data_IF_082508670526
#
_entry.id   IF_082508670526
#
_cell.length_a   1.000
_cell.length_b   1.000
_cell.length_c   1.000
_cell.angle_alpha   90.00
_cell.angle_beta   90.00
_cell.angle_gamma   90.00
#
_symmetry.space_group_name_H-M   'P 1'
#
loop_
_entity.id
_entity.type
_entity.pdbx_description
1 polymer ?
#
# COMPACT_ATOMS: atom_id res chain seq x y z
N UNK A 1 -10.49 -10.71 6.00
CA UNK A 1 -11.11 -10.52 7.32
C UNK A 1 -12.47 -10.53 7.39
N UNK A 2 -13.40 -11.18 8.63
CA UNK A 2 -14.96 -11.09 8.36
C UNK A 2 -15.58 -9.99 8.52
N UNK A 3 -17.10 -9.77 8.41
CA UNK A 3 -17.67 -8.95 7.86
C UNK A 3 -18.30 -8.22 9.15
N UNK A 4 -18.56 -8.80 10.30
CA UNK A 4 -18.38 -8.51 11.70
C UNK A 4 -17.32 -7.26 12.08
N UNK A 5 -15.75 -7.64 11.81
CA UNK A 5 -14.97 -6.96 12.34
C UNK A 5 -14.99 -5.74 11.43
N UNK A 6 -15.10 -5.71 9.85
CA UNK A 6 -15.40 -4.78 9.35
C UNK A 6 -16.34 -3.64 9.00
N UNK A 7 -17.25 -4.15 10.07
CA UNK A 7 -18.74 -3.47 10.75
C UNK A 7 -18.12 -2.51 12.25
N UNK A 8 -17.51 -3.51 12.68
CA UNK A 8 -16.69 -2.54 13.83
C UNK A 8 -16.16 -1.55 12.99
N UNK A 9 -15.34 -1.55 12.61
CA UNK A 9 -13.77 -0.24 11.66
C UNK A 9 -15.41 0.61 11.31
N UNK A 10 -15.63 0.44 10.43
CA UNK A 10 -17.25 1.33 10.01
C UNK A 10 -17.95 2.51 10.73
N UNK A 11 -18.01 1.80 12.13
CA UNK A 11 -18.52 2.35 13.47
C UNK A 11 -17.46 3.30 13.88
N UNK A 12 -16.58 2.36 14.37
CA UNK A 12 -15.29 3.32 15.11
C UNK A 12 -14.81 4.48 13.92
N UNK A 13 -15.27 4.45 12.52
CA UNK A 13 -14.20 5.37 11.24
C UNK A 13 -15.73 6.77 11.59
N UNK A 14 -16.68 6.36 11.95
CA UNK A 14 -17.62 7.44 11.95
C UNK A 14 -17.86 7.83 13.19
N UNK A 15 -17.52 7.29 14.13
CA UNK A 15 -17.18 7.97 16.15
C UNK A 15 -15.91 9.10 15.60
N UNK A 16 -14.74 8.30 14.99
CA UNK A 16 -13.56 9.68 14.53
C UNK A 16 -14.04 10.56 13.57
N UNK A 17 -15.32 10.59 12.82
CA UNK A 17 -15.29 11.28 11.88
C UNK A 17 -16.32 12.63 12.87
N UNK A 18 -17.18 12.17 13.65
CA UNK A 18 -17.84 12.87 14.31
C UNK A 18 -17.34 13.98 15.41
N UNK A 19 -15.60 13.71 15.55
CA UNK A 19 -15.30 14.29 15.92
C UNK A 19 -14.22 15.21 15.19
N UNK A 20 -14.18 15.75 14.10
CA UNK A 20 -13.63 16.54 13.55
C UNK A 20 -14.10 17.73 13.88
N UNK A 21 -13.29 18.80 13.42
CA UNK A 21 -13.58 20.06 13.67
C UNK A 21 -12.99 20.86 12.17
N UNK A 22 -13.82 21.89 11.81
CA UNK A 22 -13.57 22.86 10.94
C UNK A 22 -12.26 23.14 11.14
N UNK A 23 -11.16 23.95 10.27
CA UNK A 23 -9.93 24.52 10.35
C UNK A 23 -10.08 25.75 10.87
N UNK A 24 -10.11 26.04 12.18
CA UNK A 24 -9.30 27.26 12.85
C UNK A 24 -8.07 28.08 12.42
N UNK A 25 -8.54 28.53 11.20
CA UNK A 25 -6.78 29.46 10.60
C UNK A 25 -5.87 30.25 11.82
N UNK A 26 -6.69 30.15 13.54
CA UNK A 26 -5.76 30.33 14.25
C UNK A 26 -4.47 29.58 14.27
N UNK A 27 -2.96 30.36 14.83
CA UNK A 27 -2.08 29.88 15.43
C UNK A 27 -1.84 28.48 15.95
N UNK A 28 -1.27 27.13 15.35
CA UNK A 28 -1.06 26.26 16.33
C UNK A 28 -0.97 24.57 15.75
N UNK A 29 -2.24 24.65 15.19
CA UNK A 29 -2.76 22.97 15.12
C UNK A 29 -2.78 22.77 13.53
N UNK A 30 -2.17 21.35 13.76
CA UNK A 30 -1.73 20.80 12.29
C UNK A 30 -2.97 20.50 12.01
N UNK A 31 -3.27 21.51 10.27
CA UNK A 31 -4.20 20.86 9.18
C UNK A 31 -3.46 19.48 8.89
N UNK A 32 -5.07 18.56 8.21
CA UNK A 32 -4.85 17.77 7.51
C UNK A 32 -5.80 18.07 6.85
N UNK A 33 -4.79 17.88 5.15
CA UNK A 33 -5.52 17.58 3.77
C UNK A 33 -5.33 16.44 3.10
N UNK A 34 -6.61 15.48 2.70
CA UNK A 34 -6.24 14.56 2.16
C UNK A 34 -7.87 14.52 0.81
N UNK A 35 -7.19 13.78 -0.07
CA UNK A 35 -7.59 13.94 -1.33
C UNK A 35 -9.22 15.36 -1.41
N UNK A 36 -8.24 16.11 -1.11
CA UNK A 36 -8.95 17.82 -0.99
C UNK A 36 -10.32 18.28 0.32
N UNK A 37 -10.83 17.16 0.89
CA UNK A 37 -10.96 17.37 2.64
C UNK A 37 -9.80 17.69 3.13
N UNK A 38 -9.66 19.28 3.88
CA UNK A 38 -9.54 19.53 4.94
C UNK A 38 -10.06 19.58 6.68
N UNK A 39 -9.51 18.96 7.43
CA UNK A 39 -9.93 18.93 8.74
C UNK A 39 -9.13 18.66 9.62
N UNK A 40 -9.70 18.97 10.88
CA UNK A 40 -8.45 18.19 11.91
C UNK A 40 -9.59 17.58 12.97
N UNK A 41 -8.43 16.74 13.42
CA UNK A 41 -8.94 15.77 14.65
C UNK A 41 -8.11 16.03 15.93
N UNK A 42 -8.74 15.87 16.92
CA UNK A 42 -8.46 16.02 18.06
C UNK A 42 -7.04 14.50 18.89
N UNK A 43 -6.88 14.73 19.06
CA UNK A 43 -4.98 13.94 19.80
C UNK A 43 -5.80 12.57 19.69
N UNK A 44 -7.10 12.31 20.85
CA UNK A 44 -7.40 11.33 20.87
C UNK A 44 -8.10 10.24 19.60
N UNK A 45 -8.68 11.22 18.85
CA UNK A 45 -9.13 10.66 17.62
C UNK A 45 -7.81 10.25 16.89
N UNK A 46 -6.96 11.16 16.74
CA UNK A 46 -6.02 10.62 15.64
C UNK A 46 -5.26 9.51 16.72
N UNK A 47 -5.52 9.33 17.87
CA UNK A 47 -4.98 8.04 18.17
C UNK A 47 -5.41 6.45 18.25
N UNK A 48 -6.82 6.94 17.60
CA UNK A 48 -7.69 6.37 17.96
C UNK A 48 -7.72 5.62 16.18
N UNK A 49 -7.82 6.49 15.42
CA UNK A 49 -7.24 6.66 13.52
C UNK A 49 -6.41 5.31 13.82
N UNK A 50 -5.21 5.89 14.01
CA UNK A 50 -3.86 4.98 14.08
C UNK A 50 -4.12 3.44 14.51
N UNK A 51 -5.06 3.66 15.81
CA UNK A 51 -5.43 2.04 16.25
C UNK A 51 -6.53 1.20 15.13
N UNK A 52 -6.56 2.04 14.43
CA UNK A 52 -7.41 1.24 13.06
C UNK A 52 -6.82 0.34 12.40
N UNK A 53 -5.57 1.57 11.79
CA UNK A 53 -4.67 1.05 11.35
C UNK A 53 -4.00 -0.13 11.36
N UNK A 54 -3.85 -0.01 12.38
CA UNK A 54 -3.15 -1.38 13.29
C UNK A 54 -4.01 -2.31 13.07
N UNK A 55 -5.04 -2.08 14.05
CA UNK A 55 -6.15 -3.18 13.65
C UNK A 55 -6.36 -4.04 12.06
N UNK A 56 -6.32 -2.82 11.23
CA UNK A 56 -6.36 -3.80 9.63
C UNK A 56 -5.04 -4.53 9.53
N UNK A 57 -4.17 -4.15 9.44
CA UNK A 57 -2.32 -4.40 9.80
C UNK A 57 -2.59 -5.92 10.36
N UNK A 58 -3.38 -6.34 11.63
CA UNK A 58 -3.01 -7.32 12.42
C UNK A 58 -4.30 -8.14 11.74
N UNK A 59 -5.06 -8.24 11.15
CA UNK A 59 -5.55 -8.87 10.18
C UNK A 59 -5.42 -9.86 9.21
N UNK A 60 -5.25 -11.02 9.01
CA UNK A 60 -4.84 -11.83 7.84
C UNK A 60 -3.58 -11.77 7.69
N UNK A 61 -2.62 -11.62 8.62
CA UNK A 61 -1.52 -10.88 8.80
C UNK A 61 -0.56 -9.66 7.73
N UNK A 62 -1.60 -8.79 7.10
CA UNK A 62 -1.10 -7.88 6.39
C UNK A 62 -0.42 -7.11 6.89
N UNK A 63 0.64 -7.14 7.55
CA UNK A 63 1.84 -6.43 8.26
C UNK A 63 2.82 -6.93 7.67
N UNK A 64 2.13 -8.66 7.27
CA UNK A 64 3.97 -9.09 6.31
C UNK A 64 4.05 -8.66 5.13
N UNK A 65 2.68 -7.83 4.09
CA UNK A 65 2.51 -7.58 2.74
C UNK A 65 2.42 -6.01 2.71
N UNK A 66 1.91 -4.89 3.37
CA UNK A 66 1.34 -3.71 3.48
C UNK A 66 2.43 -2.74 4.52
N UNK A 67 3.23 -1.70 4.44
CA UNK A 67 3.30 -1.09 5.42
C UNK A 67 2.08 -0.34 6.13
N UNK A 68 2.49 0.12 7.46
CA UNK A 68 1.34 1.13 7.76
C UNK A 68 1.03 1.95 7.36
N UNK A 69 2.10 2.80 6.78
CA UNK A 69 1.96 4.22 5.94
C UNK A 69 0.83 3.91 4.85
N UNK A 70 1.06 2.45 4.07
CA UNK A 70 0.34 2.90 2.87
C UNK A 70 -1.44 2.06 3.58
N UNK A 71 -1.84 1.41 4.63
CA UNK A 71 -2.66 1.07 5.03
C UNK A 71 -3.36 2.50 5.67
N UNK A 72 -2.59 3.11 6.01
CA UNK A 72 -3.08 4.91 6.63
C UNK A 72 -3.58 5.59 5.78
N UNK A 73 -2.84 5.59 4.70
CA UNK A 73 -3.14 6.60 3.18
C UNK A 73 -4.43 5.85 2.63
N UNK A 74 -4.64 4.70 2.85
CA UNK A 74 -5.83 3.81 1.96
C UNK A 74 -7.39 4.35 2.56
N UNK A 75 -6.89 4.52 4.25
CA UNK A 75 -8.13 4.63 5.17
C UNK A 75 -8.06 5.95 5.03
N UNK A 76 -7.78 6.57 5.06
CA UNK A 76 -7.60 8.41 5.03
C UNK A 76 -7.97 8.52 3.63
N UNK A 77 -8.26 7.85 2.42
CA UNK A 77 -9.35 7.76 1.05
C UNK A 77 -10.66 7.87 1.48
N UNK A 78 -11.17 6.88 2.53
CA UNK A 78 -12.16 5.86 3.02
C UNK A 78 -12.56 7.14 4.00
N UNK A 79 -11.60 7.90 4.40
CA UNK A 79 -11.86 8.69 5.50
C UNK A 79 -12.53 9.75 4.45
N UNK A 80 -11.69 10.88 3.85
CA UNK A 80 -12.06 11.88 3.34
C UNK A 80 -13.48 11.43 2.48
N UNK A 81 -13.64 10.48 1.90
CA UNK A 81 -14.98 10.14 1.27
C UNK A 81 -16.26 10.09 2.48
N UNK A 82 -15.85 9.63 3.58
CA UNK A 82 -17.13 10.01 4.28
C UNK A 82 -17.64 11.14 5.04
N UNK A 83 -16.27 11.94 4.96
CA UNK A 83 -16.49 13.87 5.44
C UNK A 83 -17.16 14.30 3.86
N UNK A 84 -16.68 14.22 3.36
CA UNK A 84 -17.12 14.23 1.98
C UNK A 84 -18.97 14.20 1.81
N UNK A 85 -19.38 12.81 2.09
CA UNK A 85 -20.84 12.45 1.84
C UNK A 85 -20.72 11.51 2.97
N UNK A 86 -21.67 11.81 3.73
CA UNK A 86 -21.98 11.11 4.80
C UNK A 86 -22.58 10.22 5.11
N UNK A 87 -23.55 9.85 3.62
CA UNK A 87 -24.39 8.31 2.80
C UNK A 87 -23.53 7.86 2.41
N UNK A 88 -22.03 7.89 2.73
CA UNK A 88 -21.28 7.02 1.82
C UNK A 88 -21.21 4.99 2.40
N UNK A 89 -21.35 4.23 1.70
CA UNK A 89 -21.70 3.04 2.01
C UNK A 89 -20.10 2.59 2.60
N UNK A 90 -19.54 3.19 4.23
CA UNK A 90 -18.51 2.45 4.61
C UNK A 90 -18.03 0.76 4.31
N UNK A 91 -18.92 -0.09 4.76
CA UNK A 91 -19.01 -1.35 5.04
C UNK A 91 -18.52 -1.99 3.34
N UNK A 92 -18.89 -1.18 2.16
CA UNK A 92 -18.36 -1.91 1.00
C UNK A 92 -17.27 -1.12 0.48
N UNK A 93 -16.86 0.13 1.15
CA UNK A 93 -15.30 1.12 0.79
C UNK A 93 -14.28 0.18 1.76
N UNK A 94 -14.42 -0.37 2.96
CA UNK A 94 -13.17 -0.98 4.16
C UNK A 94 -13.17 -2.46 3.37
N UNK A 95 -14.63 -3.29 2.74
CA UNK A 95 -14.62 -4.43 1.83
C UNK A 95 -13.84 -4.44 0.92
N UNK A 96 -13.87 -3.64 -0.05
CA UNK A 96 -13.26 -3.34 -1.49
C UNK A 96 -11.45 -2.92 -1.23
N UNK A 97 -11.23 -1.96 -0.08
CA UNK A 97 -9.77 -2.03 0.40
C UNK A 97 -9.08 -3.33 1.12
N UNK A 98 -9.66 -4.35 1.98
CA UNK A 98 -9.47 -5.27 2.42
C UNK A 98 -9.45 -6.59 1.05
N UNK A 99 -10.00 -6.27 0.72
CA UNK A 99 -10.10 -6.89 -1.15
C UNK A 99 -8.91 -6.78 -1.76
N UNK A 100 -8.34 -5.48 -1.85
CA UNK A 100 -7.22 -5.16 -2.62
C UNK A 100 -5.78 -5.73 -1.76
N UNK A 101 -6.01 -6.01 -0.88
CA UNK A 101 -5.36 -6.27 0.00
C UNK A 101 -4.86 -7.67 0.23
N UNK A 102 -5.85 -8.68 0.65
CA UNK A 102 -6.23 -9.66 -0.13
C UNK A 102 -5.66 -10.68 -1.22
N UNK A 103 -6.20 -9.74 -2.40
CA UNK A 103 -5.84 -10.19 -3.54
C UNK A 103 -4.16 -9.31 -3.97
N UNK A 104 -3.59 -9.51 -3.36
CA UNK A 104 -2.28 -8.49 -3.78
C UNK A 104 -1.00 -9.57 -3.71
N UNK A 105 -0.93 -10.11 -4.86
CA UNK A 105 -0.05 -11.50 -4.66
C UNK A 105 1.40 -10.51 -5.72
N UNK A 106 1.93 -9.06 -5.37
CA UNK A 106 3.24 -8.87 -5.84
C UNK A 106 3.96 -10.01 -5.40
N UNK A 107 4.55 -11.06 -7.14
CA UNK A 107 6.04 -11.59 -6.76
C UNK A 107 6.90 -10.47 -7.28
N UNK A 108 7.70 -9.99 -6.81
CA UNK A 108 8.66 -9.03 -6.96
C UNK A 108 9.60 -9.89 -7.55
N UNK A 109 10.16 -9.94 -8.51
CA UNK A 109 11.46 -10.72 -9.18
C UNK A 109 12.92 -9.41 -9.14
N UNK A 110 13.48 -9.19 -8.35
CA UNK A 110 14.54 -8.61 -8.44
C UNK A 110 15.68 -9.21 -9.34
N UNK A 111 16.06 -7.83 -10.13
CA UNK A 111 17.39 -8.73 -11.17
C UNK A 111 18.67 -7.88 -10.76
N UNK A 112 19.88 -8.16 -10.21
CA UNK A 112 21.08 -7.59 -9.56
C UNK A 112 22.18 -8.12 -10.54
N UNK A 113 23.25 -7.61 -11.15
CA UNK A 113 24.43 -7.72 -11.73
C UNK A 113 25.26 -8.07 -10.68
N UNK A 114 26.02 -9.34 -10.54
CA UNK A 114 27.30 -9.35 -9.43
C UNK A 114 28.45 -9.53 -10.14
N UNK A 115 29.12 -8.87 -10.46
CA UNK A 115 30.58 -8.89 -10.40
C UNK A 115 31.76 -9.62 -10.03
N UNK A 116 32.38 -9.93 -10.52
CA UNK A 116 33.78 -10.77 -9.80
C UNK A 116 33.61 -12.34 -9.89
N UNK A 117 32.06 -12.92 -9.66
CA UNK A 117 31.43 -13.74 -9.68
C UNK A 117 31.46 -14.79 -11.53
N UNK A 118 32.40 -15.87 -11.46
CA UNK A 118 32.11 -17.07 -12.57
C UNK A 118 30.87 -17.99 -12.24
N UNK A 119 30.05 -18.22 -12.82
CA UNK A 119 29.36 -19.56 -12.38
C UNK A 119 29.40 -20.12 -14.21
N UNK A 120 29.47 -21.73 -13.96
CA UNK A 120 29.41 -22.78 -14.95
C UNK A 120 27.88 -22.93 -15.18
N UNK A 121 27.39 -23.03 -13.77
CA UNK A 121 25.96 -23.33 -14.00
C UNK A 121 25.06 -22.06 -13.41
N UNK A 122 23.62 -22.53 -13.80
CA UNK A 122 22.51 -21.69 -12.34
C UNK A 122 22.07 -22.07 -11.12
N UNK A 123 22.16 -21.62 -10.08
CA UNK A 123 22.14 -22.11 -8.57
C UNK A 123 21.09 -21.56 -8.11
N UNK A 124 20.21 -22.35 -7.81
CA UNK A 124 19.41 -21.73 -6.63
C UNK A 124 19.43 -22.11 -5.19
N UNK A 125 19.45 -20.84 -4.69
CA UNK A 125 19.84 -20.70 -3.12
C UNK A 125 18.93 -19.81 -2.50
N UNK A 126 17.82 -20.96 -2.02
CA UNK A 126 16.52 -20.77 -1.55
C UNK A 126 15.69 -19.68 -2.80
N UNK A 127 15.64 -18.66 -1.92
CA UNK A 127 14.77 -17.19 -3.03
C UNK A 127 15.50 -16.65 -4.08
N UNK A 128 16.77 -16.68 -4.36
CA UNK A 128 17.91 -16.66 -5.00
C UNK A 128 18.20 -17.42 -5.73
N UNK A 129 18.41 -16.55 -7.32
CA UNK A 129 18.68 -17.65 -8.77
C UNK A 129 19.48 -16.93 -9.07
N UNK A 130 20.97 -17.47 -8.93
CA UNK A 130 22.00 -17.11 -9.61
C UNK A 130 22.32 -17.91 -11.01
N UNK A 131 22.21 -16.41 -12.13
CA UNK A 131 22.32 -17.28 -13.29
C UNK A 131 23.65 -16.66 -13.99
N UNK A 132 24.60 -17.45 -15.22
CA UNK A 132 25.62 -16.85 -15.90
C UNK A 132 25.13 -15.51 -16.22
N UNK A 133 25.47 -14.42 -16.40
CA UNK A 133 25.21 -13.41 -16.94
C UNK A 133 25.85 -13.33 -18.68
N UNK A 134 25.07 -13.21 -19.41
CA UNK A 134 25.53 -13.29 -20.75
C UNK A 134 25.06 -12.19 -21.32
N UNK A 135 25.63 -11.81 -23.29
CA UNK A 135 25.14 -10.21 -23.20
C UNK A 135 23.65 -10.29 -23.56
N UNK A 136 22.84 -11.54 -23.59
CA UNK A 136 21.77 -11.52 -23.86
C UNK A 136 20.95 -11.00 -22.22
N UNK A 137 21.45 -11.62 -21.20
CA UNK A 137 20.21 -11.38 -19.95
C UNK A 137 21.02 -10.20 -19.66
N UNK A 138 22.08 -9.68 -19.80
CA UNK A 138 22.99 -8.28 -19.72
C UNK A 138 21.73 -6.95 -20.61
N UNK A 139 21.50 -7.60 -21.69
CA UNK A 139 20.72 -6.34 -22.44
C UNK A 139 19.37 -6.21 -22.19
N UNK A 140 18.91 -7.43 -21.52
CA UNK A 140 17.23 -7.43 -21.03
C UNK A 140 17.46 -7.02 -19.75
N UNK A 141 18.25 -7.55 -18.88
CA UNK A 141 18.41 -6.14 -17.43
C UNK A 141 18.58 -4.67 -17.83
N UNK A 142 19.04 -4.24 -18.61
CA UNK A 142 19.13 -3.00 -19.18
C UNK A 142 17.51 -2.36 -19.80
N UNK A 143 17.38 -2.98 -20.78
CA UNK A 143 15.96 -3.20 -21.14
C UNK A 143 14.77 -2.87 -20.21
N UNK A 144 14.61 -3.96 -19.43
CA UNK A 144 14.28 -3.64 -18.16
C UNK A 144 14.33 -2.46 -17.19
N UNK A 145 15.21 -2.44 -16.67
CA UNK A 145 15.56 -1.21 -16.07
C UNK A 145 15.34 0.27 -16.52
N UNK A 146 15.30 0.32 -17.40
CA UNK A 146 14.88 1.76 -18.29
C UNK A 146 13.23 1.35 -18.45
N UNK A 147 12.79 0.47 -19.46
CA UNK A 147 11.62 0.70 -18.84
C UNK A 147 10.85 1.08 -17.54
N UNK A 148 11.33 0.44 -16.48
CA UNK A 148 10.84 0.45 -15.20
C UNK A 148 11.06 1.90 -14.53
N UNK A 149 12.36 2.88 -15.01
CA UNK A 149 12.25 4.16 -15.09
C UNK A 149 11.16 4.93 -15.47
N UNK A 150 10.82 4.60 -17.12
CA UNK A 150 10.24 5.23 -17.81
C UNK A 150 8.95 5.03 -17.28
N UNK A 151 8.51 3.80 -16.92
CA UNK A 151 6.79 3.63 -16.15
C UNK A 151 7.11 4.47 -15.27
N UNK A 152 8.02 4.11 -14.21
CA UNK A 152 7.98 4.97 -12.80
C UNK A 152 7.63 6.75 -12.76
N UNK A 153 7.87 7.16 -14.27
CA UNK A 153 7.63 8.22 -14.77
C UNK A 153 5.96 8.56 -15.01
N UNK A 154 5.28 7.19 -15.52
CA UNK A 154 4.19 7.34 -15.94
C UNK A 154 3.00 6.38 -15.32
N UNK A 155 3.31 5.81 -14.34
CA UNK A 155 2.41 5.46 -13.07
C UNK A 155 1.47 3.82 -13.64
N UNK A 156 1.69 3.23 -14.80
CA UNK A 156 1.36 1.55 -14.93
C UNK A 156 2.10 0.87 -14.49
N UNK A 157 1.50 -0.04 -13.72
CA UNK A 157 2.65 -1.22 -13.35
C UNK A 157 2.06 -2.48 -14.08
N UNK A 158 3.40 -2.94 -14.86
CA UNK A 158 2.82 -4.34 -15.62
C UNK A 158 3.68 -5.69 -15.09
N UNK A 159 2.72 -6.55 -15.04
CA UNK A 159 3.42 -7.90 -14.93
C UNK A 159 4.11 -8.77 -15.91
N UNK A 160 5.78 -8.60 -15.63
CA UNK A 160 6.50 -9.42 -16.63
C UNK A 160 6.26 -11.26 -16.73
N UNK A 161 5.41 -11.68 -17.55
CA UNK A 161 5.48 -13.27 -17.83
C UNK A 161 7.04 -13.84 -18.08
N UNK A 162 7.74 -13.87 -17.20
CA UNK A 162 9.01 -14.90 -17.31
C UNK A 162 9.07 -16.19 -17.71
N UNK A 163 9.46 -16.86 -19.22
CA UNK A 163 9.59 -18.09 -19.64
C UNK A 163 11.13 -18.43 -19.85
N UNK A 164 11.31 -19.40 -19.04
CA UNK A 164 12.68 -19.56 -18.57
C UNK A 164 13.53 -19.56 -19.34
N UNK A 165 15.04 -20.30 -19.10
CA UNK A 165 15.58 -21.92 -19.12
C UNK A 165 14.59 -22.31 -18.00
#
# INVERSE_FOLDING_TARGET
>A
MHHKAIKKIADQLKEIASQVSAPDLGDGESFQMHHGVFYQLPNDAVIAFKELVAQILRNDDFHKRFSEKYVEEKLKEVFAGLLKDSAIDLESALMALVGEMDEYEKKCIVLLSVEGVRLSVCTILGKVKLAPCDESLFSFMQEKAQFVMESSIHGEGVKSVFRGC
#
